data_IF_333537638063
#
_entry.id   IF_333537638063
#
_cell.length_a   1.000
_cell.length_b   1.000
_cell.length_c   1.000
_cell.angle_alpha   90.00
_cell.angle_beta   90.00
_cell.angle_gamma   90.00
#
_symmetry.space_group_name_H-M   'P 1'
#
loop_
_entity.id
_entity.type
_entity.pdbx_description
1 polymer ?
#
# COMPACT_ATOMS: atom_id res chain seq x y z
N UNK A 1 9.48 -27.33 -22.63
CA UNK A 1 10.18 -28.67 -22.11
C UNK A 1 9.08 -28.19 -20.15
N UNK A 2 8.33 -28.87 -20.39
CA UNK A 2 7.40 -28.81 -18.96
C UNK A 2 8.48 -29.73 -18.17
N UNK A 3 8.70 -28.91 -17.22
CA UNK A 3 9.65 -29.23 -15.93
C UNK A 3 8.44 -30.03 -14.85
N UNK A 4 8.78 -31.28 -14.94
CA UNK A 4 7.81 -32.04 -13.59
C UNK A 4 7.79 -31.70 -12.58
N UNK A 5 7.25 -30.70 -12.40
CA UNK A 5 7.31 -29.94 -10.77
C UNK A 5 6.81 -30.55 -9.59
N UNK A 6 6.71 -31.97 -9.39
CA UNK A 6 6.31 -33.20 -8.78
C UNK A 6 7.08 -33.26 -7.23
N UNK A 7 8.44 -32.53 -7.02
CA UNK A 7 8.66 -32.44 -6.31
C UNK A 7 8.18 -30.76 -5.35
N UNK A 8 7.51 -31.47 -4.05
CA UNK A 8 6.60 -30.58 -3.32
C UNK A 8 7.68 -29.54 -2.37
N UNK A 9 8.53 -29.45 -2.27
CA UNK A 9 9.88 -29.00 -2.00
C UNK A 9 9.94 -27.17 -1.93
N UNK A 10 10.39 -27.04 -4.10
CA UNK A 10 10.52 -26.19 -4.16
C UNK A 10 9.45 -25.27 -4.87
N UNK A 11 8.03 -25.09 -3.86
CA UNK A 11 7.04 -24.36 -4.11
C UNK A 11 7.22 -22.93 -3.50
N UNK A 12 6.76 -21.88 -4.29
CA UNK A 12 6.74 -20.53 -3.14
C UNK A 12 5.61 -20.85 -2.20
N UNK A 13 6.20 -19.91 -0.50
CA UNK A 13 5.38 -20.17 0.46
C UNK A 13 4.60 -19.31 0.46
N UNK A 14 3.53 -18.76 1.09
CA UNK A 14 2.70 -17.75 1.21
C UNK A 14 2.49 -17.51 2.98
N UNK A 15 2.94 -16.40 3.35
CA UNK A 15 3.07 -15.62 4.21
C UNK A 15 1.96 -14.76 4.75
N UNK A 16 1.57 -14.51 5.87
CA UNK A 16 0.37 -13.94 5.90
C UNK A 16 0.52 -13.22 7.85
N UNK A 17 1.22 -11.93 7.65
CA UNK A 17 1.64 -11.41 8.86
C UNK A 17 0.82 -10.81 9.38
N UNK A 18 0.15 -10.14 10.58
CA UNK A 18 -0.51 -9.12 11.14
C UNK A 18 0.60 -8.51 12.41
N UNK A 19 0.41 -7.40 11.97
CA UNK A 19 1.23 -6.57 13.65
C UNK A 19 -0.19 -5.59 14.15
N UNK A 20 -0.12 -5.37 15.41
CA UNK A 20 -0.66 -4.32 16.41
C UNK A 20 -0.38 -2.98 16.07
N UNK A 21 -0.83 -1.95 15.81
CA UNK A 21 -0.60 -0.52 16.39
C UNK A 21 0.52 -0.34 16.78
N UNK A 22 2.16 0.81 16.56
CA UNK A 22 2.90 0.81 17.51
C UNK A 22 4.10 -0.30 16.66
N UNK A 23 3.38 -1.77 16.53
CA UNK A 23 4.55 -2.58 16.47
C UNK A 23 4.80 -3.29 15.09
N UNK A 24 6.67 -3.42 14.79
CA UNK A 24 6.58 -4.16 13.86
C UNK A 24 6.39 -4.88 13.53
N UNK A 25 6.84 -5.69 12.28
CA UNK A 25 6.41 -7.23 11.79
C UNK A 25 7.45 -7.92 12.26
N UNK A 26 8.81 -7.44 12.62
CA UNK A 26 10.12 -8.22 13.21
C UNK A 26 10.89 -9.04 12.60
N UNK A 27 11.22 -8.49 11.05
CA UNK A 27 12.31 -8.76 10.14
C UNK A 27 12.89 -7.77 9.33
N UNK A 28 14.18 -7.93 9.00
CA UNK A 28 14.73 -6.57 7.98
C UNK A 28 14.55 -7.80 6.20
N UNK A 29 14.79 -6.59 5.69
CA UNK A 29 15.36 -6.87 4.51
C UNK A 29 16.78 -6.52 3.57
N UNK A 30 17.42 -7.44 3.26
CA UNK A 30 18.78 -7.01 2.40
C UNK A 30 18.57 -7.52 1.11
N UNK A 31 19.36 -6.46 0.12
CA UNK A 31 19.48 -6.39 -1.07
C UNK A 31 20.55 -7.50 -1.76
N UNK A 32 20.50 -8.53 -1.93
CA UNK A 32 22.01 -8.93 -2.26
C UNK A 32 22.88 -8.88 -3.62
N UNK A 33 24.11 -8.91 -3.55
CA UNK A 33 24.55 -8.47 -4.53
C UNK A 33 25.36 -9.12 -5.42
N UNK A 34 24.65 -10.29 -5.66
CA UNK A 34 24.70 -11.45 -6.55
C UNK A 34 23.72 -11.75 -6.97
N UNK A 35 22.41 -11.61 -6.72
CA UNK A 35 20.78 -12.00 -7.21
C UNK A 35 20.08 -10.72 -7.32
N UNK A 36 19.39 -10.67 -8.37
CA UNK A 36 17.85 -10.23 -8.16
C UNK A 36 17.10 -10.03 -7.08
N UNK A 37 16.88 -9.30 -6.32
CA UNK A 37 15.63 -10.08 -5.21
C UNK A 37 16.02 -9.44 -3.99
N UNK A 38 15.47 -9.87 -2.93
CA UNK A 38 15.06 -9.20 -1.73
C UNK A 38 15.78 -10.73 -0.55
N UNK A 39 16.04 -10.61 0.48
CA UNK A 39 16.25 -11.91 1.49
C UNK A 39 15.91 -11.11 2.39
N UNK A 40 15.65 -11.87 3.15
CA UNK A 40 14.93 -11.95 4.72
C UNK A 40 16.03 -12.16 5.66
N UNK A 41 16.12 -10.99 6.23
CA UNK A 41 17.63 -10.82 7.68
C UNK A 41 16.42 -10.85 9.35
N UNK A 42 17.54 -11.10 10.20
CA UNK A 42 17.18 -10.52 11.69
C UNK A 42 15.74 -10.83 12.18
N UNK A 43 15.32 -12.02 11.97
CA UNK A 43 13.89 -12.12 12.10
C UNK A 43 14.13 -12.55 13.76
N UNK A 44 13.12 -11.28 14.16
CA UNK A 44 13.29 -10.82 15.81
C UNK A 44 12.36 -12.06 16.26
N UNK A 45 12.48 -12.43 17.54
CA UNK A 45 11.94 -13.60 18.27
C UNK A 45 10.78 -12.83 18.92
N UNK A 46 9.71 -13.78 19.05
CA UNK A 46 8.09 -13.55 19.47
C UNK A 46 7.19 -12.63 18.32
N UNK A 47 7.75 -12.24 17.06
CA UNK A 47 7.50 -11.51 15.95
C UNK A 47 6.38 -11.84 15.10
N UNK A 48 5.44 -11.31 14.64
CA UNK A 48 4.48 -11.57 13.53
C UNK A 48 5.28 -11.98 12.36
N UNK A 49 6.43 -11.94 11.64
CA UNK A 49 7.32 -12.91 11.21
C UNK A 49 7.76 -14.34 11.45
N UNK A 50 8.15 -14.46 12.75
CA UNK A 50 8.61 -15.74 13.64
C UNK A 50 7.29 -16.24 13.57
N UNK A 51 6.13 -15.81 14.09
CA UNK A 51 4.50 -16.32 14.64
C UNK A 51 4.19 -17.40 12.74
N UNK A 52 4.63 -16.58 12.03
CA UNK A 52 4.17 -16.88 10.22
C UNK A 52 5.05 -17.98 9.74
N UNK A 53 6.11 -18.56 10.06
CA UNK A 53 7.05 -18.97 10.01
C UNK A 53 7.41 -18.43 9.09
N UNK A 54 7.85 -17.04 8.67
CA UNK A 54 9.18 -16.74 8.31
C UNK A 54 10.64 -17.02 8.31
N UNK A 55 11.67 -17.10 7.69
CA UNK A 55 12.89 -17.55 8.33
C UNK A 55 13.70 -16.45 7.43
N UNK A 56 15.22 -16.34 8.41
CA UNK A 56 16.42 -15.98 7.60
C UNK A 56 16.72 -16.59 6.26
N UNK A 57 17.62 -15.83 5.55
CA UNK A 57 17.43 -16.51 3.69
C UNK A 57 16.05 -16.81 3.13
N UNK A 58 15.22 -16.23 3.49
CA UNK A 58 13.89 -16.60 2.95
C UNK A 58 13.94 -15.60 1.82
N UNK A 59 13.95 -15.64 0.40
CA UNK A 59 13.43 -14.81 -0.60
C UNK A 59 12.72 -14.30 -1.33
N UNK A 60 12.68 -13.03 -0.92
CA UNK A 60 10.70 -12.42 -1.42
C UNK A 60 10.89 -12.17 -2.57
N UNK A 61 9.59 -12.56 -3.21
CA UNK A 61 9.02 -12.86 -4.74
C UNK A 61 8.07 -11.92 -4.76
N UNK A 62 7.24 -11.78 -3.69
CA UNK A 62 6.04 -10.57 -4.06
C UNK A 62 5.84 -10.33 -2.68
N UNK A 63 5.35 -9.01 -2.48
CA UNK A 63 4.88 -7.71 -1.71
C UNK A 63 3.37 -7.69 -2.12
N UNK A 64 2.64 -7.91 -0.39
CA UNK A 64 1.15 -7.48 -1.44
C UNK A 64 0.39 -7.76 -2.30
N UNK A 65 1.02 -9.17 -3.39
CA UNK A 65 0.40 -9.35 -4.46
C UNK A 65 1.25 -8.77 -5.45
N UNK A 66 2.18 -7.77 -5.42
CA UNK A 66 3.04 -7.48 -6.04
C UNK A 66 4.29 -7.54 -6.35
N UNK A 67 4.33 -8.60 -7.52
CA UNK A 67 6.09 -8.74 -7.86
C UNK A 67 7.26 -8.23 -7.58
N UNK A 68 8.25 -8.38 -6.88
CA UNK A 68 9.42 -7.49 -6.24
C UNK A 68 10.55 -7.80 -6.96
N UNK A 69 10.70 -8.77 -7.09
CA UNK A 69 12.79 -9.16 -7.12
C UNK A 69 13.18 -7.89 -8.51
N UNK A 70 12.60 -7.36 -9.50
CA UNK A 70 13.56 -6.30 -9.97
C UNK A 70 13.23 -5.01 -9.19
N UNK A 71 12.31 -4.70 -8.39
CA UNK A 71 12.01 -3.54 -8.04
C UNK A 71 12.90 -2.82 -6.87
N UNK A 72 12.89 -1.67 -6.92
CA UNK A 72 14.34 -0.90 -6.06
C UNK A 72 13.68 -1.32 -4.71
N UNK A 73 15.07 -1.15 -3.82
CA UNK A 73 14.87 -1.68 -2.37
C UNK A 73 13.89 -0.32 -1.62
N UNK A 74 14.46 0.79 -1.62
CA UNK A 74 13.61 1.70 -0.74
C UNK A 74 12.01 1.76 -0.91
N UNK A 75 11.54 1.41 -2.27
CA UNK A 75 10.14 1.06 -2.68
C UNK A 75 9.48 0.16 -2.18
N UNK A 76 10.38 -1.16 -2.17
CA UNK A 76 9.96 -2.13 -1.53
C UNK A 76 9.75 -2.08 0.59
N UNK A 77 10.55 -1.23 0.36
CA UNK A 77 11.42 -1.33 2.06
C UNK A 77 9.71 -0.07 2.28
N UNK A 78 9.61 0.97 1.40
CA UNK A 78 8.22 1.72 2.15
C UNK A 78 7.07 1.26 2.02
N UNK A 79 6.77 0.22 0.85
CA UNK A 79 5.86 -0.53 0.89
C UNK A 79 5.13 -1.27 2.11
N UNK A 80 5.83 -2.22 2.53
CA UNK A 80 5.95 -3.01 3.90
C UNK A 80 5.71 -2.15 5.23
N UNK A 81 6.76 -0.83 5.19
CA UNK A 81 6.24 -0.12 6.45
C UNK A 81 4.81 0.64 5.90
N UNK A 82 4.57 0.99 5.19
CA UNK A 82 3.26 1.92 4.47
C UNK A 82 1.90 0.84 4.82
N UNK A 83 2.09 -0.36 4.30
CA UNK A 83 1.16 -1.81 4.24
C UNK A 83 -0.05 -1.66 5.60
N UNK A 84 0.07 -0.56 6.79
CA UNK A 84 -0.39 -0.70 7.87
C UNK A 84 -0.23 -2.11 8.96
N UNK A 85 -1.34 -2.82 9.28
CA UNK A 85 -1.16 -3.40 10.28
C UNK A 85 -1.06 -5.29 9.41
N UNK A 86 -1.11 -5.21 7.89
CA UNK A 86 -1.64 -6.65 7.71
C UNK A 86 -0.14 -6.55 5.98
N UNK A 87 0.57 -7.37 6.44
CA UNK A 87 1.51 -7.94 5.37
C UNK A 87 1.12 -9.26 4.80
N UNK A 88 1.07 -9.03 3.23
CA UNK A 88 1.64 -10.89 2.59
C UNK A 88 3.17 -10.70 1.92
N UNK A 89 3.63 -11.54 2.36
CA UNK A 89 4.63 -12.69 0.94
C UNK A 89 4.73 -13.53 0.88
N UNK A 90 4.70 -13.47 -0.89
CA UNK A 90 5.65 -15.00 -0.74
C UNK A 90 7.09 -14.99 -1.16
N UNK A 91 7.31 -16.05 -0.79
CA UNK A 91 8.53 -16.23 -0.95
C UNK A 91 8.77 -17.69 -1.08
N UNK A 92 10.57 -18.21 -1.73
CA UNK A 92 11.15 -18.86 -1.95
C UNK A 92 12.52 -19.35 -1.38
N UNK A 93 12.07 -20.55 -0.24
CA UNK A 93 13.83 -20.26 0.38
C UNK A 93 15.00 -20.31 -0.21
N UNK A 94 15.85 -20.04 0.69
CA UNK A 94 17.21 -19.71 -0.50
C UNK A 94 17.61 -20.84 -1.28
N UNK A 95 17.78 -22.12 -0.73
CA UNK A 95 18.43 -22.87 -1.73
C UNK A 95 17.54 -22.93 -3.31
N UNK A 96 15.99 -23.32 -2.75
CA UNK A 96 15.26 -22.97 -4.31
C UNK A 96 15.31 -22.25 -5.23
N UNK A 97 15.23 -21.20 -4.57
CA UNK A 97 15.81 -19.85 -5.41
C UNK A 97 16.55 -19.72 -6.18
N UNK A 98 18.26 -19.78 -5.28
CA UNK A 98 19.32 -20.21 -5.82
C UNK A 98 19.11 -21.15 -6.92
N UNK A 99 18.94 -22.17 -6.78
CA UNK A 99 18.89 -23.48 -7.81
C UNK A 99 17.33 -22.61 -8.79
N UNK A 100 16.35 -22.23 -8.77
CA UNK A 100 15.82 -21.69 -9.99
C UNK A 100 16.54 -20.50 -10.92
N UNK A 101 17.00 -19.89 -10.03
CA UNK A 101 17.95 -18.70 -10.85
C UNK A 101 18.85 -19.66 -11.99
N UNK A 102 20.18 -20.37 -11.03
CA UNK A 102 20.66 -21.43 -10.81
C UNK A 102 20.28 -21.92 -13.18
N UNK A 103 19.25 -22.63 -12.94
CA UNK A 103 18.58 -23.25 -14.18
C UNK A 103 18.18 -22.30 -14.68
N UNK A 104 17.70 -21.05 -14.79
CA UNK A 104 17.05 -19.66 -15.82
C UNK A 104 15.71 -19.58 -15.46
N UNK A 105 14.77 -20.02 -14.46
CA UNK A 105 13.62 -20.09 -13.92
C UNK A 105 13.42 -18.94 -14.11
N UNK A 106 11.73 -18.68 -14.77
CA UNK A 106 11.44 -16.85 -14.64
C UNK A 106 10.30 -17.43 -13.27
N UNK A 107 10.92 -16.29 -12.61
CA UNK A 107 10.18 -16.32 -10.76
C UNK A 107 9.24 -15.56 -11.02
N UNK A 108 8.70 -14.63 -11.82
CA UNK A 108 7.19 -14.00 -11.90
C UNK A 108 6.55 -15.15 -12.77
N UNK A 109 7.08 -16.28 -13.83
CA UNK A 109 5.86 -17.18 -14.12
C UNK A 109 5.72 -17.92 -12.98
N UNK A 110 7.15 -18.69 -12.11
CA UNK A 110 6.58 -19.11 -10.80
C UNK A 110 5.64 -18.66 -9.91
N UNK A 111 6.28 -17.45 -9.35
CA UNK A 111 5.19 -16.58 -8.57
C UNK A 111 3.36 -16.73 -8.96
N UNK A 112 3.40 -16.56 -10.33
CA UNK A 112 2.11 -16.24 -10.92
C UNK A 112 1.35 -18.16 -11.25
N UNK A 113 2.56 -19.02 -11.41
CA UNK A 113 1.75 -20.66 -11.23
C UNK A 113 1.22 -21.32 -10.09
N UNK A 114 1.95 -20.27 -9.04
CA UNK A 114 1.71 -20.91 -7.25
C UNK A 114 0.47 -20.54 -7.06
N UNK A 115 -0.16 -19.76 -7.98
CA UNK A 115 -1.44 -18.97 -7.68
C UNK A 115 -2.40 -19.99 -8.04
N UNK A 116 -2.28 -21.32 -8.52
CA UNK A 116 -2.75 -21.48 -9.16
C UNK A 116 -4.41 -21.62 -10.11
N UNK A 117 -3.80 -20.61 -10.99
CA UNK A 117 -4.74 -20.09 -12.20
C UNK A 117 -4.47 -18.46 -12.46
N UNK A 118 -5.41 -18.01 -13.20
CA UNK A 118 -5.68 -16.99 -13.69
C UNK A 118 -6.43 -16.36 -11.70
N UNK A 119 -5.42 -15.32 -11.17
CA UNK A 119 -5.84 -14.56 -10.12
C UNK A 119 -5.76 -13.20 -10.05
N UNK A 120 -6.87 -12.54 -10.46
CA UNK A 120 -6.62 -10.78 -10.51
C UNK A 120 -6.73 -10.26 -8.81
N UNK A 121 -6.32 -9.35 -8.54
CA UNK A 121 -6.09 -8.49 -7.66
C UNK A 121 -7.61 -8.14 -7.55
N UNK A 122 -8.04 -7.59 -5.93
CA UNK A 122 -9.31 -6.73 -5.75
C UNK A 122 -9.47 -5.92 -6.21
N UNK A 123 -10.06 -5.02 -6.63
CA UNK A 123 -10.11 -3.62 -7.05
C UNK A 123 -10.70 -2.44 -5.83
N UNK A 124 -10.38 -1.47 -5.29
CA UNK A 124 -10.80 -0.81 -4.26
C UNK A 124 -11.02 0.69 -5.06
N UNK A 125 -12.30 0.64 -5.56
CA UNK A 125 -13.35 1.96 -6.52
C UNK A 125 -13.73 2.83 -5.61
N UNK A 126 -13.76 3.63 -5.96
CA UNK A 126 -14.28 4.77 -5.22
C UNK A 126 -15.41 5.52 -5.84
N UNK A 127 -17.02 5.68 -5.58
CA UNK A 127 -18.00 5.76 -6.61
C UNK A 127 -18.81 7.44 -6.29
N UNK A 128 -18.69 8.44 -6.82
CA UNK A 128 -19.65 9.45 -6.58
C UNK A 128 -21.06 9.40 -7.44
N UNK A 129 -22.15 9.65 -6.25
CA UNK A 129 -23.79 9.47 -6.64
C UNK A 129 -23.59 10.60 -8.04
N UNK A 130 -24.57 10.22 -9.08
CA UNK A 130 -24.54 10.55 -10.11
C UNK A 130 -25.99 11.21 -10.11
N UNK A 131 -26.47 12.17 -10.18
CA UNK A 131 -28.03 13.21 -9.66
C UNK A 131 -29.27 12.13 -10.34
N UNK A 132 -28.58 12.02 -11.50
CA UNK A 132 -29.90 11.37 -12.74
C UNK A 132 -29.98 9.65 -12.22
N UNK A 133 -28.69 8.85 -11.63
CA UNK A 133 -28.61 7.10 -12.45
C UNK A 133 -28.39 6.86 -10.62
N UNK A 134 -27.76 7.58 -9.85
CA UNK A 134 -27.34 7.44 -8.28
C UNK A 134 -25.90 7.01 -8.45
N UNK A 135 -25.72 5.52 -8.10
CA UNK A 135 -24.51 4.86 -7.99
C UNK A 135 -24.30 4.29 -9.32
N UNK A 136 -25.49 3.85 -10.05
CA UNK A 136 -25.24 3.32 -11.14
C UNK A 136 -24.84 1.68 -10.57
N UNK A 137 -25.01 0.97 -9.82
CA UNK A 137 -25.01 -0.29 -9.33
C UNK A 137 -26.42 -0.94 -8.78
N UNK A 138 -26.59 -2.19 -8.62
CA UNK A 138 -27.39 -2.68 -7.69
C UNK A 138 -26.93 -3.78 -7.25
N UNK A 139 -27.19 -4.28 -5.95
CA UNK A 139 -26.85 -5.53 -5.08
C UNK A 139 -27.99 -7.13 -5.46
N UNK A 140 -27.30 -7.98 -5.72
CA UNK A 140 -28.24 -9.47 -5.42
C UNK A 140 -27.51 -10.57 -4.89
N UNK A 141 -28.43 -10.62 -4.43
CA UNK A 141 -27.78 -11.85 -3.56
C UNK A 141 -27.57 -13.47 -4.02
N UNK A 142 -26.79 -14.37 -3.84
CA UNK A 142 -26.96 -15.62 -4.45
C UNK A 142 -27.41 -16.55 -3.59
N UNK A 143 -28.16 -17.34 -4.29
CA UNK A 143 -29.59 -18.50 -3.85
C UNK A 143 -28.71 -19.14 -2.82
N UNK A 144 -28.48 -19.94 -2.07
CA UNK A 144 -28.40 -20.52 -1.01
C UNK A 144 -26.59 -19.97 -0.43
N UNK A 145 -25.92 -18.88 -0.77
CA UNK A 145 -25.01 -18.48 -0.20
C UNK A 145 -25.49 -17.13 0.42
N UNK A 146 -26.24 -16.66 1.44
CA UNK A 146 -26.46 -15.35 2.16
C UNK A 146 -25.11 -14.35 2.54
N UNK A 147 -24.26 -14.52 2.52
CA UNK A 147 -23.12 -13.81 2.30
C UNK A 147 -22.76 -13.64 1.24
N UNK A 148 -22.82 -14.08 0.03
CA UNK A 148 -22.57 -13.43 -1.14
C UNK A 148 -23.35 -12.35 -2.09
N UNK A 149 -22.64 -11.30 -1.93
CA UNK A 149 -23.01 -10.08 -3.27
C UNK A 149 -22.69 -9.98 -4.40
N UNK A 150 -23.35 -9.99 -5.44
CA UNK A 150 -23.28 -9.69 -7.04
C UNK A 150 -23.77 -8.69 -7.56
N UNK A 151 -22.60 -7.85 -7.81
CA UNK A 151 -23.02 -6.30 -8.32
C UNK A 151 -23.31 -6.19 -9.83
N UNK A 152 -24.77 -5.97 -10.34
CA UNK A 152 -25.18 -5.44 -11.35
C UNK A 152 -25.06 -4.17 -12.01
N UNK A 153 -24.47 -3.68 -13.09
CA UNK A 153 -24.09 -2.43 -13.36
C UNK A 153 -24.72 -1.65 -14.59
N UNK A 154 -24.87 -0.55 -14.34
CA UNK A 154 -25.09 0.31 -15.19
C UNK A 154 -23.75 0.46 -16.45
N UNK A 155 -23.87 -0.10 -17.35
CA UNK A 155 -23.33 0.48 -18.34
C UNK A 155 -22.73 1.77 -18.39
N UNK A 156 -21.44 2.63 -18.77
CA UNK A 156 -21.15 3.96 -18.52
C UNK A 156 -21.51 4.87 -17.32
N UNK A 157 -22.21 3.87 -16.14
CA UNK A 157 -22.76 4.27 -15.05
C UNK A 157 -21.53 4.22 -13.91
N UNK A 158 -21.61 5.21 -13.00
CA UNK A 158 -20.30 5.99 -12.00
C UNK A 158 -19.75 4.53 -11.56
N UNK A 159 -20.54 3.35 -11.42
CA UNK A 159 -20.13 2.24 -11.11
C UNK A 159 -18.62 1.83 -11.84
N UNK A 160 -19.11 1.63 -13.24
CA UNK A 160 -19.05 1.33 -14.79
C UNK A 160 -17.68 2.05 -14.27
N UNK A 161 -17.54 3.18 -14.62
CA UNK A 161 -16.30 4.22 -14.56
C UNK A 161 -15.34 4.39 -13.42
N UNK A 162 -16.15 3.86 -12.45
CA UNK A 162 -15.07 3.79 -11.17
C UNK A 162 -14.20 2.48 -10.93
N UNK A 163 -14.32 1.34 -11.95
CA UNK A 163 -13.46 0.54 -12.57
C UNK A 163 -14.59 -0.74 -11.86
N UNK A 164 -15.43 -0.64 -11.39
CA UNK A 164 -16.28 -1.56 -11.04
C UNK A 164 -17.40 -2.56 -12.02
N UNK A 165 -17.37 -4.03 -12.28
CA UNK A 165 -17.72 -4.59 -13.60
C UNK A 165 -18.85 -5.43 -13.04
N UNK A 166 -19.32 -5.77 -14.35
CA UNK A 166 -20.75 -6.40 -14.08
C UNK A 166 -20.32 -8.21 -13.89
N UNK A 167 -21.11 -8.31 -12.40
CA UNK A 167 -20.68 -9.24 -11.80
C UNK A 167 -19.71 -9.92 -11.02
N UNK A 168 -18.86 -8.54 -10.69
CA UNK A 168 -18.16 -8.57 -9.53
C UNK A 168 -18.25 -8.67 -8.26
N UNK A 169 -18.08 -9.31 -7.11
CA UNK A 169 -18.13 -9.71 -5.91
C UNK A 169 -17.65 -8.49 -5.07
N UNK A 170 -19.19 -7.60 -4.14
CA UNK A 170 -18.79 -7.13 -2.91
C UNK A 170 -18.35 -7.81 -1.99
N UNK A 171 -16.91 -7.43 -1.18
CA UNK A 171 -16.41 -8.07 0.05
C UNK A 171 -16.51 -7.05 1.17
N UNK A 172 -16.11 -5.69 0.72
CA UNK A 172 -16.14 -4.63 1.56
C UNK A 172 -16.34 -3.32 1.52
N UNK A 173 -17.30 -2.74 2.25
CA UNK A 173 -17.96 -1.13 1.76
C UNK A 173 -17.53 -0.12 3.14
N UNK A 174 -16.97 1.11 2.57
CA UNK A 174 -17.13 2.15 3.72
C UNK A 174 -16.33 1.41 5.52
N UNK A 175 -15.42 1.06 5.01
CA UNK A 175 -14.84 0.78 6.60
C UNK A 175 -15.46 -0.62 6.91
N UNK A 176 -16.47 -1.69 6.40
CA UNK A 176 -16.69 -3.05 6.74
C UNK A 176 -16.75 -4.10 6.08
N UNK A 177 -16.85 -5.21 6.18
CA UNK A 177 -16.37 -6.10 5.62
C UNK A 177 -18.07 -6.51 5.33
N UNK A 178 -18.67 -6.97 4.23
CA UNK A 178 -19.85 -7.24 3.89
C UNK A 178 -20.24 -8.22 4.65
N UNK A 179 -19.67 -9.35 4.22
CA UNK A 179 -19.76 -10.52 5.26
C UNK A 179 -20.38 -10.27 6.66
N UNK A 180 -20.34 -9.39 7.36
CA UNK A 180 -20.76 -8.77 8.48
C UNK A 180 -22.40 -8.51 8.61
N UNK A 181 -22.39 -7.94 7.55
CA UNK A 181 -23.81 -6.96 7.07
C UNK A 181 -24.75 -8.08 6.32
N UNK A 182 -26.03 -7.19 6.81
CA UNK A 182 -27.37 -7.56 6.45
C UNK A 182 -27.83 -7.51 4.76
N UNK A 183 -28.21 -8.20 4.09
CA UNK A 183 -28.46 -7.85 2.84
C UNK A 183 -29.47 -6.18 2.26
N UNK A 184 -30.21 -6.68 3.43
CA UNK A 184 -31.15 -4.96 3.75
C UNK A 184 -30.60 -3.78 4.06
N UNK A 185 -29.09 -4.39 4.81
CA UNK A 185 -28.98 -3.09 5.42
C UNK A 185 -27.89 -2.55 3.99
N UNK A 186 -26.95 -3.49 3.25
CA UNK A 186 -26.48 -3.09 2.42
C UNK A 186 -27.10 -2.11 1.41
N UNK A 187 -28.53 -2.63 0.93
CA UNK A 187 -29.10 -2.17 -0.11
C UNK A 187 -29.97 -1.06 0.14
N UNK A 188 -30.28 -1.02 1.47
CA UNK A 188 -30.12 0.05 2.18
C UNK A 188 -29.12 1.61 1.91
N UNK A 189 -27.93 1.46 2.12
CA UNK A 189 -26.57 1.84 2.25
C UNK A 189 -26.43 2.48 0.92
N UNK A 190 -26.82 1.66 0.25
CA UNK A 190 -26.40 2.13 -1.76
C UNK A 190 -27.60 3.01 -2.16
N UNK A 191 -29.22 3.28 -1.80
CA UNK A 191 -30.35 3.80 -2.01
C UNK A 191 -30.39 4.62 -1.44
N UNK A 192 -29.89 5.37 -0.45
CA UNK A 192 -29.85 6.24 0.44
C UNK A 192 -29.09 7.26 -0.12
N UNK A 193 -29.13 8.38 -0.56
CA UNK A 193 -28.26 9.67 -0.49
C UNK A 193 -27.27 10.06 -0.04
N UNK A 194 -26.31 8.73 -0.49
CA UNK A 194 -24.60 8.92 -0.10
C UNK A 194 -24.34 9.31 -1.27
N UNK A 195 -23.27 10.30 -1.21
CA UNK A 195 -23.06 11.75 -2.14
C UNK A 195 -21.70 10.17 -2.86
N UNK A 196 -21.46 9.03 -2.03
CA UNK A 196 -20.55 8.57 -2.78
C UNK A 196 -20.26 7.52 -1.51
N UNK A 197 -19.44 6.02 -2.54
CA UNK A 197 -19.44 5.32 -1.60
C UNK A 197 -17.65 4.48 -2.26
N UNK A 198 -16.96 3.67 -1.02
CA UNK A 198 -15.62 3.03 -1.51
C UNK A 198 -15.98 1.76 -1.59
N UNK A 199 -15.45 0.82 -2.40
CA UNK A 199 -16.31 -0.77 -2.36
C UNK A 199 -14.86 -1.05 -2.62
N UNK A 200 -14.86 -2.66 -2.01
CA UNK A 200 -13.74 -3.23 -2.66
C UNK A 200 -14.24 -4.97 -3.07
N UNK A 201 -14.13 -4.95 -4.22
CA UNK A 201 -14.37 -5.82 -5.17
C UNK A 201 -13.89 -6.89 -5.73
N UNK A 202 -14.10 -8.10 -6.26
CA UNK A 202 -13.22 -8.76 -6.61
C UNK A 202 -14.03 -9.73 -7.93
N UNK A 203 -13.58 -10.44 -9.06
CA UNK A 203 -14.21 -11.50 -10.23
C UNK A 203 -14.68 -13.02 -9.11
N UNK A 204 -15.55 -13.51 -9.58
CA UNK A 204 -15.75 -15.15 -9.07
C UNK A 204 -14.94 -15.51 -8.72
N UNK A 205 -13.93 -15.57 -10.08
CA UNK A 205 -12.96 -16.95 -9.92
C UNK A 205 -11.67 -16.13 -9.43
N UNK A 206 -11.30 -15.35 -9.36
CA UNK A 206 -10.13 -14.33 -8.62
C UNK A 206 -10.56 -14.46 -7.14
N UNK A 207 -12.15 -14.52 -6.61
CA UNK A 207 -12.47 -14.73 -5.43
C UNK A 207 -12.22 -16.34 -4.69
N UNK A 208 -12.74 -16.69 -5.30
CA UNK A 208 -11.77 -18.43 -5.26
C UNK A 208 -11.34 -18.76 -4.93
N UNK A 209 -9.83 -18.42 -6.61
CA UNK A 209 -8.29 -18.40 -6.30
C UNK A 209 -8.16 -18.04 -4.71
N UNK A 210 -8.32 -16.82 -3.71
CA UNK A 210 -8.22 -15.97 -2.95
C UNK A 210 -8.96 -17.22 -1.88
N UNK A 211 -10.01 -17.46 -2.00
CA UNK A 211 -10.43 -18.22 -1.10
C UNK A 211 -9.44 -19.90 -0.35
N UNK A 212 -9.19 -20.28 -1.92
CA UNK A 212 -8.45 -21.38 -2.60
C UNK A 212 -7.29 -21.37 -1.44
N UNK A 213 -6.52 -20.46 -1.27
CA UNK A 213 -4.90 -20.16 -0.79
C UNK A 213 -5.27 -19.49 0.32
N UNK A 214 -6.64 -19.38 1.41
CA UNK A 214 -6.65 -19.05 2.15
C UNK A 214 -6.53 -17.61 2.35
N UNK A 215 -6.21 -17.13 1.76
CA UNK A 215 -6.12 -15.22 2.07
C UNK A 215 -6.90 -14.36 1.98
N UNK A 216 -6.91 -13.79 2.76
CA UNK A 216 -7.86 -12.60 3.06
C UNK A 216 -8.30 -11.76 2.54
N UNK A 217 -9.16 -11.09 1.56
CA UNK A 217 -9.10 -10.16 0.21
C UNK A 217 -10.03 -8.76 1.15
N UNK A 218 -8.77 -7.99 1.11
CA UNK A 218 -8.42 -6.43 1.65
C UNK A 218 -8.11 -5.74 1.32
N UNK A 219 -8.02 -4.51 1.74
CA UNK A 219 -7.62 -2.85 0.66
C UNK A 219 -6.06 -3.21 0.55
N UNK A 220 -5.63 -3.78 1.20
CA UNK A 220 -3.76 -3.63 1.07
C UNK A 220 -3.05 -4.71 -0.37
N UNK A 221 -4.36 -5.74 -0.40
CA UNK A 221 -3.89 -6.47 -1.44
C UNK A 221 -4.65 -5.46 -2.91
N UNK A 222 -5.58 -4.72 -2.47
CA UNK A 222 -6.29 -4.07 -3.76
C UNK A 222 -5.62 -3.19 -4.85
N UNK A 223 -5.79 -3.28 -5.79
CA UNK A 223 -5.78 -2.40 -6.83
C UNK A 223 -6.44 -0.60 -6.95
N UNK A 224 -5.94 0.14 -6.37
CA UNK A 224 -6.50 1.23 -6.12
C UNK A 224 -7.40 2.08 -7.36
N UNK A 225 -8.83 2.43 -7.70
CA UNK A 225 -9.64 2.85 -8.82
C UNK A 225 -10.17 3.95 -8.33
N UNK A 226 -9.52 5.24 -8.87
CA UNK A 226 -10.35 6.51 -8.69
C UNK A 226 -10.70 6.96 -7.37
N UNK A 227 -9.46 6.79 -6.35
CA UNK A 227 -9.43 6.72 -5.03
C UNK A 227 -9.99 8.56 -4.70
N UNK A 228 -10.63 8.92 -3.76
CA UNK A 228 -11.44 10.01 -3.57
C UNK A 228 -10.01 11.13 -3.18
N UNK A 229 -9.03 10.93 -2.89
CA UNK A 229 -7.92 11.80 -1.52
C UNK A 229 -6.39 10.67 -2.44
N UNK A 230 -5.68 11.47 -2.49
CA UNK A 230 -4.32 10.84 -2.72
C UNK A 230 -3.16 11.88 -1.40
N UNK A 231 -2.23 11.44 -1.40
CA UNK A 231 -0.97 12.05 -0.91
C UNK A 231 -0.88 12.98 -2.03
N UNK A 232 0.01 14.08 -1.93
CA UNK A 232 0.82 15.00 -3.13
C UNK A 232 2.27 15.25 -2.65
N UNK A 233 2.75 15.36 -3.65
CA UNK A 233 4.31 15.57 -2.96
C UNK A 233 4.92 17.18 -4.05
N UNK A 234 4.98 18.07 -3.22
CA UNK A 234 5.73 19.19 -3.26
C UNK A 234 6.76 19.40 -3.09
N UNK A 235 7.25 20.24 -4.39
CA UNK A 235 8.91 20.23 -4.25
C UNK A 235 9.39 21.68 -4.45
N UNK A 236 9.97 21.88 -2.84
CA UNK A 236 10.19 23.28 -2.64
C UNK A 236 11.48 23.88 -3.01
N UNK A 237 11.70 25.42 -3.13
CA UNK A 237 13.08 26.04 -2.80
C UNK A 237 13.32 26.84 -2.06
N UNK A 238 13.84 27.26 -1.02
CA UNK A 238 14.11 28.04 -0.30
C UNK A 238 13.47 29.18 -0.91
N UNK A 239 13.21 30.39 -0.41
CA UNK A 239 12.97 31.94 -0.84
C UNK A 239 13.74 32.69 0.44
N UNK A 240 13.73 34.02 -0.13
CA UNK A 240 14.61 34.87 1.14
C UNK A 240 14.22 34.77 2.16
N UNK A 241 12.72 34.51 2.61
CA UNK A 241 12.15 34.31 3.92
C UNK A 241 12.38 33.17 4.53
N UNK A 242 12.49 31.69 4.08
CA UNK A 242 12.19 30.71 3.57
C UNK A 242 11.37 29.57 3.17
N UNK A 243 10.70 29.29 3.61
CA UNK A 243 9.88 27.93 2.59
C UNK A 243 8.72 28.57 2.74
N UNK A 244 8.35 29.06 3.62
CA UNK A 244 6.51 30.00 4.17
C UNK A 244 5.74 29.08 4.82
N UNK A 245 6.25 28.69 5.58
CA UNK A 245 5.13 27.71 6.35
C UNK A 245 5.79 27.51 7.63
N UNK A 246 5.00 27.03 8.45
CA UNK A 246 5.34 26.39 9.78
C UNK A 246 4.49 25.13 10.19
N UNK A 247 5.97 24.24 10.35
CA UNK A 247 5.61 22.57 11.59
C UNK A 247 5.18 22.83 12.12
N UNK A 248 4.23 22.37 13.15
CA UNK A 248 3.59 22.25 14.20
C UNK A 248 2.77 21.04 14.29
N UNK A 249 3.14 20.34 15.41
CA UNK A 249 2.83 19.37 16.34
C UNK A 249 1.31 19.41 16.83
N UNK A 250 0.63 18.30 16.35
CA UNK A 250 -0.92 19.22 17.04
C UNK A 250 -1.66 17.53 17.30
N UNK A 251 -2.53 17.38 17.84
CA UNK A 251 -3.36 16.64 18.22
C UNK A 251 -4.44 16.22 17.48
N UNK A 252 -5.22 15.25 16.98
CA UNK A 252 -6.50 15.33 16.67
C UNK A 252 -7.60 14.42 16.97
N UNK A 253 -8.57 15.81 17.37
CA UNK A 253 -9.62 15.59 17.96
C UNK A 253 -10.08 14.40 18.29
N UNK A 254 -10.49 13.59 17.07
CA UNK A 254 -10.92 12.36 17.14
C UNK A 254 -10.40 11.38 17.94
N UNK A 255 -9.11 11.15 17.35
CA UNK A 255 -7.99 9.75 17.71
C UNK A 255 -7.42 10.16 18.24
N UNK A 256 -7.03 11.41 18.93
CA UNK A 256 -6.20 12.17 19.61
C UNK A 256 -4.68 11.42 19.56
N UNK A 257 -4.27 11.31 18.52
CA UNK A 257 -2.92 10.85 17.74
C UNK A 257 -2.40 12.05 17.35
N UNK A 258 -1.04 12.44 18.04
CA UNK A 258 -0.38 13.23 17.72
C UNK A 258 0.08 13.25 15.59
N UNK A 259 0.26 14.30 15.30
CA UNK A 259 0.45 14.49 14.11
C UNK A 259 1.37 15.90 13.98
N UNK A 260 1.78 15.80 12.83
CA UNK A 260 2.47 17.06 12.38
C UNK A 260 1.54 17.71 10.53
N UNK A 261 1.57 18.71 11.35
CA UNK A 261 0.75 19.92 10.04
C UNK A 261 1.35 21.23 9.86
N UNK A 262 1.32 21.28 8.57
CA UNK A 262 1.77 22.87 7.76
C UNK A 262 1.23 23.81 8.28
N UNK A 263 1.24 24.62 9.28
CA UNK A 263 0.96 25.45 9.17
C UNK A 263 1.05 27.47 8.78
N UNK A 264 0.39 28.43 8.97
CA UNK A 264 0.66 29.65 8.59
C UNK A 264 1.24 29.64 7.67
N UNK A 265 0.75 28.97 6.25
CA UNK A 265 1.45 29.11 4.77
C UNK A 265 1.42 30.69 4.06
N UNK A 266 2.23 30.62 3.95
CA UNK A 266 2.63 32.75 3.96
C UNK A 266 2.20 32.70 2.42
N UNK A 267 1.16 33.84 2.05
CA UNK A 267 1.12 34.41 0.67
C UNK A 267 2.37 34.64 -0.27
N UNK A 268 2.10 34.15 -1.13
CA UNK A 268 3.61 34.35 -2.47
C UNK A 268 4.43 34.07 -1.70
N UNK A 269 4.63 32.66 -0.73
CA UNK A 269 5.72 32.04 -0.61
C UNK A 269 5.94 31.02 -1.55
N UNK A 270 7.04 30.33 -1.51
CA UNK A 270 7.16 28.80 -1.98
C UNK A 270 6.44 27.37 -1.60
N UNK A 271 5.89 27.66 -0.82
CA UNK A 271 5.23 26.86 -0.25
C UNK A 271 3.77 26.69 -1.23
N UNK A 272 2.82 27.91 -0.49
CA UNK A 272 2.00 28.83 -1.29
C UNK A 272 1.83 28.17 -2.60
N UNK A 273 3.16 28.91 -3.51
CA UNK A 273 3.11 28.48 -4.99
C UNK A 273 3.21 27.32 -5.52
N UNK A 274 3.88 26.27 -4.55
CA UNK A 274 3.46 24.54 -4.66
C UNK A 274 2.22 23.98 -4.33
N UNK A 275 1.62 24.66 -3.60
CA UNK A 275 0.32 24.45 -3.53
C UNK A 275 0.02 23.20 -1.85
N UNK A 276 1.17 23.97 -1.10
CA UNK A 276 0.72 23.58 0.18
C UNK A 276 -0.66 24.23 1.14
N UNK A 277 -1.31 23.54 1.27
CA UNK A 277 -2.24 23.90 2.09
C UNK A 277 -2.52 24.25 3.24
N UNK A 278 -2.83 25.19 4.06
CA UNK A 278 -2.99 25.61 5.35
C UNK A 278 -4.07 24.32 6.28
N UNK A 279 -3.14 23.29 7.59
CA UNK A 279 -3.64 22.29 8.15
C UNK A 279 -3.27 20.91 6.83
N UNK A 280 -2.73 21.13 6.23
CA UNK A 280 -2.48 19.97 4.98
C UNK A 280 -1.00 18.89 6.54
N UNK A 281 -1.49 17.60 6.57
CA UNK A 281 -0.86 16.99 7.41
C UNK A 281 0.69 16.20 6.63
N UNK A 282 1.58 16.40 6.73
CA UNK A 282 3.08 15.95 6.67
C UNK A 282 3.25 14.48 6.98
N UNK A 283 3.51 13.87 5.35
CA UNK A 283 3.71 12.09 5.94
C UNK A 283 4.94 12.08 5.49
N UNK A 284 5.91 12.53 4.31
CA UNK A 284 7.28 12.15 4.26
C UNK A 284 8.18 13.41 3.88
N UNK A 285 9.29 13.81 4.11
CA UNK A 285 10.33 14.62 4.02
C UNK A 285 11.24 14.10 3.37
N UNK A 286 11.89 14.82 1.90
CA UNK A 286 12.43 13.86 0.80
C UNK A 286 12.45 12.35 0.54
N UNK A 287 11.17 12.44 0.60
CA UNK A 287 10.83 10.55 0.85
C UNK A 287 10.91 9.52 1.62
N UNK A 288 11.21 10.14 2.92
CA UNK A 288 11.69 9.59 4.10
C UNK A 288 10.02 9.96 4.82
N UNK A 289 9.22 8.92 4.97
CA UNK A 289 8.47 8.72 5.90
C UNK A 289 8.71 9.49 7.39
N UNK A 290 7.72 9.95 7.83
CA UNK A 290 7.75 11.07 9.46
C UNK A 290 6.89 11.05 10.21
N UNK A 291 5.54 10.20 9.78
CA UNK A 291 4.49 9.69 10.87
C UNK A 291 4.95 9.44 12.17
N UNK A 292 5.82 8.69 12.44
CA UNK A 292 6.45 8.14 13.62
C UNK A 292 7.40 8.62 13.96
N UNK A 293 8.27 10.03 13.71
CA UNK A 293 9.32 10.75 14.03
C UNK A 293 8.94 11.56 15.38
N UNK A 294 10.02 11.85 16.01
CA UNK A 294 9.28 13.07 16.86
C UNK A 294 9.78 14.63 16.07
N UNK A 295 9.16 15.65 16.30
CA UNK A 295 8.97 16.78 16.09
C UNK A 295 10.78 17.35 15.46
N UNK A 296 11.19 17.43 16.80
CA UNK A 296 12.38 18.03 16.65
C UNK A 296 13.40 17.15 15.49
N UNK A 297 13.18 15.80 15.27
CA UNK A 297 14.02 15.22 14.19
C UNK A 297 13.32 15.55 13.12
N UNK A 298 12.25 15.72 12.96
CA UNK A 298 11.55 16.12 11.53
C UNK A 298 12.37 18.21 11.29
N UNK A 299 12.14 18.57 12.37
CA UNK A 299 13.11 19.71 11.68
C UNK A 299 14.15 19.80 11.81
N UNK A 300 15.01 18.95 12.31
CA UNK A 300 16.40 18.76 11.12
C UNK A 300 16.66 18.18 10.30
N UNK A 301 15.91 17.26 9.72
CA UNK A 301 15.54 16.54 8.47
C UNK A 301 15.83 18.05 7.43
N UNK A 302 14.03 18.69 7.34
CA UNK A 302 14.06 19.67 6.99
C UNK A 302 15.38 20.25 6.95
N UNK A 303 15.92 20.96 8.05
CA UNK A 303 16.75 22.20 7.97
C UNK A 303 18.59 21.61 7.00
N UNK A 304 18.54 20.42 7.25
CA UNK A 304 19.70 19.46 6.50
C UNK A 304 19.41 19.42 4.80
N UNK A 305 17.63 19.88 4.38
CA UNK A 305 17.66 19.97 2.68
C UNK A 305 18.42 20.90 2.35
N UNK A 306 19.00 21.88 3.10
CA UNK A 306 19.13 23.36 2.59
C UNK A 306 18.20 24.65 1.90
N UNK A 307 18.59 24.40 0.65
CA UNK A 307 17.83 25.46 -0.19
C UNK A 307 16.81 24.39 -0.93
N UNK A 308 16.42 23.24 -1.10
CA UNK A 308 15.54 22.48 -1.48
C UNK A 308 14.85 21.33 -0.56
N UNK A 309 13.29 21.27 -0.59
CA UNK A 309 12.99 19.94 0.03
C UNK A 309 11.85 19.71 -0.60
N UNK A 310 11.55 18.16 -0.44
CA UNK A 310 10.32 17.86 -0.97
C UNK A 310 9.76 17.02 -0.16
N UNK A 311 8.22 17.63 0.28
CA UNK A 311 7.17 17.20 1.36
C UNK A 311 6.57 16.32 0.40
N UNK A 312 5.72 15.47 1.35
CA UNK A 312 4.86 14.84 0.72
C UNK A 312 3.44 14.99 2.13
N UNK A 313 2.57 15.50 1.46
CA UNK A 313 1.48 15.39 2.90
C UNK A 313 -0.05 15.29 1.91
N UNK A 314 -1.09 15.41 2.99
CA UNK A 314 -2.66 14.87 2.47
C UNK A 314 -3.00 15.62 3.44
N UNK A 315 -4.53 16.06 2.66
CA UNK A 315 -5.36 16.34 4.15
C UNK A 315 -6.14 15.64 5.19
N UNK A 316 -6.23 16.17 6.12
CA UNK A 316 -6.99 15.69 7.55
C UNK A 316 -8.40 14.50 6.58
N UNK A 317 -9.13 14.96 5.83
CA UNK A 317 -10.08 14.25 5.46
C UNK A 317 -9.35 13.04 4.55
N UNK A 318 -8.41 13.21 3.97
CA UNK A 318 -7.59 11.93 3.32
C UNK A 318 -7.06 11.24 4.05
N UNK A 319 -6.49 11.93 5.11
CA UNK A 319 -5.90 10.87 5.79
C UNK A 319 -6.57 9.64 6.91
N UNK A 320 -8.39 10.42 7.14
CA UNK A 320 -9.51 9.61 7.64
C UNK A 320 -9.68 8.81 6.97
N UNK A 321 -9.92 8.92 5.53
CA UNK A 321 -10.00 8.10 4.34
C UNK A 321 -9.06 6.69 4.67
N UNK A 322 -7.87 7.39 4.69
CA UNK A 322 -6.74 5.89 4.42
C UNK A 322 -6.61 5.31 5.66
N UNK A 323 -7.04 6.24 6.93
CA UNK A 323 -7.31 5.11 7.84
C UNK A 323 -8.69 4.23 8.66
N UNK A 324 -9.64 4.56 7.81
CA UNK A 324 -10.61 3.46 7.42
C UNK A 324 -10.15 2.41 6.29
N UNK A 325 -8.89 2.47 5.42
CA UNK A 325 -8.90 1.51 4.59
C UNK A 325 -7.72 0.63 5.27
N UNK A 326 -7.59 1.18 6.62
CA UNK A 326 -6.43 0.36 7.27
C UNK A 326 -4.87 0.15 6.70
N UNK A 327 -4.86 1.01 5.49
CA UNK A 327 -3.37 1.70 5.01
C UNK A 327 -3.13 3.09 5.30
N UNK A 328 -1.46 3.55 4.89
CA UNK A 328 -0.99 5.05 5.00
C UNK A 328 -1.50 5.15 3.78
N UNK A 329 -1.38 6.63 4.00
CA UNK A 329 -1.75 7.28 2.39
C UNK A 329 -0.30 7.32 1.40
N UNK A 330 0.41 6.64 1.93
CA UNK A 330 1.58 6.14 1.32
C UNK A 330 1.97 5.27 0.59
N UNK A 331 0.63 4.56 0.85
CA UNK A 331 0.83 2.99 0.14
C UNK A 331 0.67 2.93 -1.31
N UNK A 332 -0.51 3.91 -1.43
CA UNK A 332 -1.07 3.86 -2.75
C UNK A 332 -0.30 5.11 -3.33
N UNK A 333 1.08 5.82 -3.24
CA UNK A 333 1.44 6.66 -3.42
C UNK A 333 2.79 6.80 -4.57
N UNK A 334 2.62 7.28 -5.76
CA UNK A 334 3.08 6.88 -6.89
C UNK A 334 3.91 7.56 -7.13
N UNK A 335 4.39 8.85 -6.68
CA UNK A 335 5.11 9.75 -6.97
C UNK A 335 6.67 9.26 -6.32
N UNK A 336 6.43 8.42 -5.50
CA UNK A 336 8.08 8.27 -5.41
C UNK A 336 8.63 6.92 -6.09
N UNK A 337 8.00 6.68 -7.03
CA UNK A 337 8.72 6.39 -8.29
C UNK A 337 9.94 6.91 -9.07
N UNK A 338 9.98 7.59 -9.20
CA UNK A 338 10.23 8.87 -9.92
C UNK A 338 11.74 9.61 -9.86
N UNK A 339 12.44 9.43 -8.50
CA UNK A 339 13.62 10.09 -8.09
C UNK A 339 14.62 9.25 -8.48
N UNK A 340 15.16 8.34 -9.16
CA UNK A 340 15.81 7.82 -9.68
C UNK A 340 16.55 7.52 -11.22
N UNK A 341 16.11 9.15 -11.59
CA UNK A 341 16.34 9.88 -12.86
C UNK A 341 16.87 11.05 -12.83
N UNK A 342 18.07 11.15 -12.31
CA UNK A 342 19.35 12.33 -13.09
C UNK A 342 20.18 12.84 -11.88
N UNK A 343 21.25 12.00 -11.68
CA UNK A 343 22.45 13.18 -11.58
C UNK A 343 23.60 11.71 -12.16
N UNK A 344 24.19 12.20 -13.01
CA UNK A 344 25.34 11.63 -12.96
C UNK A 344 26.74 11.88 -12.54
N UNK A 345 27.07 11.56 -11.35
CA UNK A 345 28.68 12.16 -10.94
C UNK A 345 27.89 12.62 -9.57
N UNK A 346 28.38 11.76 -8.72
CA UNK A 346 28.99 11.88 -7.39
C UNK A 346 27.72 11.29 -6.26
N UNK A 347 27.68 10.06 -6.58
CA UNK A 347 26.89 9.20 -4.88
C UNK A 347 27.45 7.57 -4.45
N UNK A 348 28.33 7.03 -5.51
CA UNK A 348 29.14 5.75 -5.05
C UNK A 348 29.35 5.19 -3.95
N UNK A 349 29.92 6.15 -2.86
CA UNK A 349 29.77 5.83 -1.20
C UNK A 349 28.80 6.00 -0.35
N UNK A 350 27.85 6.81 -0.25
CA UNK A 350 26.95 7.08 0.26
C UNK A 350 25.56 5.87 0.64
N UNK A 351 25.41 5.37 -0.66
CA UNK A 351 24.27 4.44 -1.00
C UNK A 351 25.21 3.29 -0.75
N UNK A 352 26.36 2.97 -0.72
CA UNK A 352 27.34 1.44 -0.02
C UNK A 352 27.23 1.63 1.70
N UNK A 353 26.71 3.03 2.05
CA UNK A 353 26.76 2.91 3.63
C UNK A 353 25.34 2.79 4.20
N UNK A 354 24.41 3.48 3.78
CA UNK A 354 23.12 3.39 3.61
C UNK A 354 22.57 2.02 3.54
N UNK A 355 22.96 0.79 2.49
CA UNK A 355 22.79 -0.22 1.99
C UNK A 355 23.30 -1.15 3.27
N UNK A 356 24.70 -0.74 3.78
CA UNK A 356 25.33 -1.70 4.84
C UNK A 356 24.63 -1.51 6.51
N UNK A 357 23.88 -0.11 6.69
CA UNK A 357 23.13 -0.18 7.85
C UNK A 357 21.59 -1.03 7.61
N UNK A 358 21.60 -1.60 8.13
CA UNK A 358 20.21 -2.42 8.52
C UNK A 358 18.95 -1.30 8.71
N UNK A 359 18.37 -0.46 7.68
CA UNK A 359 17.30 0.46 8.02
C UNK A 359 16.12 -0.30 8.87
N UNK A 360 16.54 -0.25 10.16
CA UNK A 360 15.73 -0.49 11.52
C UNK A 360 14.31 -0.99 11.01
N UNK A 361 14.48 -2.49 11.69
CA UNK A 361 13.39 -3.19 11.57
C UNK A 361 12.12 -3.04 11.34
N UNK A 362 11.86 -3.71 9.89
CA UNK A 362 10.68 -3.84 8.98
C UNK A 362 9.19 -4.47 9.89
#
# INVERSE_FOLDING_TARGET
>A
MLLNFHDHNHLPKLYQLRRVEGQNFGFNLRKTMDSHGFEVTDVASWSPAEHSGLKEGDRVLEVNEEFVVNVDFFRVARKIQSCGLHLVLLVLRKNDYDQAVCMGVDLQMLATASKGGPCSRPRLCHISQHPQCGLGMALTSVEGHKEQHILSIVTDGPADTAGVTNGDRLVWMNGVATSTLKHSFLNKSLKKGVNSVTVLVIDGESQSCYVRRKMPIMPVLAEPCCLPHSAKTVHLVKGPDGFGFLLRQEKLPLTQQTVHLLREVDVGSPAEDAGVEDGDLLLAVNGEPVESMEHEDIVKIIRKSGDRVSLTTISIPGRDFFRQLGVSPLFFHDEFIYQDGCVPGQTGAQTTQLQRMGIGVL
#
